data_IF_198000354633
#
_entry.id   IF_198000354633
#
_cell.length_a   1.000
_cell.length_b   1.000
_cell.length_c   1.000
_cell.angle_alpha   90.00
_cell.angle_beta   90.00
_cell.angle_gamma   90.00
#
_symmetry.space_group_name_H-M   'P 1'
#
loop_
_entity.id
_entity.type
_entity.pdbx_description
1 polymer ?
#
# COMPACT_ATOMS: atom_id res chain seq x y z
N UNK A 1 -45.36 -43.66 92.32
CA UNK A 1 -45.26 -44.77 91.14
C UNK A 1 -45.24 -43.98 89.73
N UNK A 2 -44.55 -43.38 89.38
CA UNK A 2 -43.69 -44.48 88.30
C UNK A 2 -44.02 -44.50 87.18
N UNK A 3 -43.39 -43.84 86.15
CA UNK A 3 -42.78 -44.28 84.98
C UNK A 3 -43.45 -44.25 83.83
N UNK A 4 -43.34 -43.60 82.45
CA UNK A 4 -42.17 -43.83 82.15
C UNK A 4 -42.26 -42.66 80.97
N UNK A 5 -41.17 -42.07 80.22
CA UNK A 5 -41.36 -41.26 78.91
C UNK A 5 -41.09 -42.08 77.74
N UNK A 6 -41.26 -41.21 76.87
CA UNK A 6 -41.54 -41.76 75.65
C UNK A 6 -41.13 -40.90 74.42
N UNK A 7 -40.20 -40.07 74.30
CA UNK A 7 -39.83 -39.36 73.02
C UNK A 7 -41.08 -38.88 71.81
N UNK A 8 -41.66 -37.84 71.77
CA UNK A 8 -41.99 -37.31 70.26
C UNK A 8 -40.92 -36.39 70.07
N UNK A 9 -40.19 -37.10 68.69
CA UNK A 9 -39.30 -35.91 67.73
C UNK A 9 -38.77 -37.03 66.44
N UNK A 10 -38.83 -36.47 65.24
CA UNK A 10 -37.80 -36.29 64.56
C UNK A 10 -37.86 -37.35 62.90
N UNK A 11 -38.83 -37.54 62.71
CA UNK A 11 -39.15 -38.47 61.79
C UNK A 11 -40.03 -37.84 60.07
N UNK A 12 -41.31 -37.29 60.54
CA UNK A 12 -42.29 -37.13 59.74
C UNK A 12 -41.85 -36.07 58.88
N UNK A 13 -40.50 -34.82 59.00
CA UNK A 13 -40.18 -34.00 57.96
C UNK A 13 -39.25 -34.34 56.97
N UNK A 14 -38.84 -35.40 57.41
CA UNK A 14 -37.56 -35.96 56.24
C UNK A 14 -38.15 -37.08 55.05
N UNK A 15 -39.25 -37.63 55.71
CA UNK A 15 -40.18 -38.78 54.99
C UNK A 15 -40.84 -37.84 54.10
N UNK A 16 -41.59 -36.84 54.29
CA UNK A 16 -42.06 -35.79 53.29
C UNK A 16 -41.37 -35.28 52.42
N UNK A 17 -40.14 -34.45 52.68
CA UNK A 17 -38.94 -34.45 51.93
C UNK A 17 -38.74 -35.31 50.86
N UNK A 18 -38.77 -36.52 51.34
CA UNK A 18 -37.74 -37.63 50.61
C UNK A 18 -39.36 -38.20 49.71
N UNK A 19 -40.26 -38.11 49.77
CA UNK A 19 -42.04 -38.16 48.91
C UNK A 19 -41.86 -37.29 47.68
N UNK A 20 -41.14 -36.01 48.49
CA UNK A 20 -41.19 -34.93 46.95
C UNK A 20 -39.73 -34.99 46.42
N UNK A 21 -38.87 -35.42 46.92
CA UNK A 21 -37.67 -35.39 46.07
C UNK A 21 -37.09 -36.67 45.52
N UNK A 22 -37.95 -37.45 45.46
CA UNK A 22 -38.04 -38.47 44.38
C UNK A 22 -37.98 -38.47 42.99
N UNK A 23 -39.46 -37.90 43.06
CA UNK A 23 -39.56 -37.32 41.26
C UNK A 23 -38.15 -35.94 41.13
N UNK A 24 -38.26 -35.17 42.10
CA UNK A 24 -37.87 -33.68 42.01
C UNK A 24 -35.87 -33.95 41.58
N UNK A 25 -35.50 -34.95 41.90
CA UNK A 25 -34.12 -35.45 42.21
C UNK A 25 -33.86 -35.54 40.74
N UNK A 26 -34.52 -35.96 40.00
CA UNK A 26 -34.21 -36.58 38.74
C UNK A 26 -34.48 -34.83 37.54
N UNK A 27 -35.50 -33.94 38.43
CA UNK A 27 -35.34 -32.95 37.47
C UNK A 27 -34.09 -31.92 37.73
N UNK A 28 -33.61 -31.96 38.97
CA UNK A 28 -32.83 -31.44 39.54
C UNK A 28 -31.47 -31.63 39.08
N UNK A 29 -31.04 -33.39 38.36
CA UNK A 29 -30.16 -33.25 37.96
C UNK A 29 -29.96 -32.88 36.23
N UNK A 30 -31.40 -32.91 35.53
CA UNK A 30 -31.66 -32.49 34.14
C UNK A 30 -31.65 -31.31 33.78
N UNK A 31 -31.68 -30.56 35.40
CA UNK A 31 -31.34 -28.90 35.27
C UNK A 31 -30.03 -28.98 35.31
N UNK A 32 -29.22 -29.67 36.32
CA UNK A 32 -27.67 -29.32 36.51
C UNK A 32 -27.22 -29.77 35.64
N UNK A 33 -27.10 -30.61 34.67
CA UNK A 33 -26.66 -31.46 32.77
C UNK A 33 -27.20 -30.26 31.79
N UNK A 34 -28.80 -29.55 32.02
CA UNK A 34 -29.15 -28.71 31.03
C UNK A 34 -28.47 -27.46 31.40
N UNK A 35 -27.31 -26.85 32.74
CA UNK A 35 -26.94 -25.76 32.92
C UNK A 35 -26.07 -25.87 32.49
N UNK A 36 -24.88 -26.80 33.14
CA UNK A 36 -23.96 -27.01 32.49
C UNK A 36 -23.29 -27.47 30.99
N UNK A 37 -24.41 -27.75 30.24
CA UNK A 37 -24.65 -27.80 28.45
C UNK A 37 -24.61 -26.33 28.14
N UNK A 38 -25.66 -25.79 28.52
CA UNK A 38 -25.85 -24.41 28.09
C UNK A 38 -24.41 -23.55 28.64
N UNK A 39 -23.78 -23.49 29.90
CA UNK A 39 -22.64 -22.66 29.74
C UNK A 39 -21.20 -23.16 29.39
N UNK A 40 -21.29 -24.53 29.45
CA UNK A 40 -20.14 -25.17 28.48
C UNK A 40 -19.88 -24.52 27.31
N UNK A 41 -21.49 -25.17 26.75
CA UNK A 41 -21.75 -24.91 24.98
C UNK A 41 -20.93 -23.11 24.48
N UNK A 42 -21.67 -22.31 25.65
CA UNK A 42 -21.14 -20.87 25.15
C UNK A 42 -19.53 -20.81 25.28
N UNK A 43 -19.05 -21.45 26.17
CA UNK A 43 -17.33 -20.76 26.57
C UNK A 43 -16.59 -21.76 25.75
N UNK A 44 -17.44 -23.03 24.87
CA UNK A 44 -16.74 -23.72 24.16
C UNK A 44 -16.94 -23.22 22.31
N UNK A 45 -17.85 -22.69 22.35
CA UNK A 45 -18.28 -21.37 21.05
C UNK A 45 -17.39 -20.84 21.13
N UNK A 46 -16.87 -19.58 21.72
CA UNK A 46 -15.84 -18.81 22.31
C UNK A 46 -14.47 -19.17 21.21
N UNK A 47 -14.31 -20.33 22.04
CA UNK A 47 -13.04 -21.13 21.93
C UNK A 47 -12.95 -21.37 20.33
N UNK A 48 -13.99 -22.23 20.03
CA UNK A 48 -13.98 -23.05 18.28
C UNK A 48 -14.05 -21.63 17.31
N UNK A 49 -15.23 -20.45 17.88
CA UNK A 49 -14.48 -19.24 16.72
C UNK A 49 -13.25 -18.75 16.39
N UNK A 50 -12.67 -18.92 17.66
CA UNK A 50 -11.34 -18.33 17.66
C UNK A 50 -10.56 -18.85 16.58
N UNK A 51 -10.22 -20.42 16.47
CA UNK A 51 -9.56 -21.64 16.15
C UNK A 51 -10.13 -21.64 14.65
N UNK A 52 -11.69 -21.18 14.53
CA UNK A 52 -11.78 -21.52 12.93
C UNK A 52 -11.89 -20.22 12.36
N UNK A 53 -11.65 -18.67 13.11
CA UNK A 53 -11.12 -17.34 12.64
C UNK A 53 -9.48 -17.82 11.74
N UNK A 54 -9.02 -18.08 12.80
CA UNK A 54 -7.25 -18.27 12.43
C UNK A 54 -7.49 -19.23 11.19
N UNK A 55 -8.19 -20.37 11.30
CA UNK A 55 -7.87 -21.09 9.87
C UNK A 55 -8.69 -20.14 8.57
N UNK A 56 -9.77 -19.68 8.85
CA UNK A 56 -9.88 -19.30 7.67
C UNK A 56 -9.09 -18.16 6.90
N UNK A 57 -8.36 -17.31 8.01
CA UNK A 57 -7.38 -16.38 7.94
C UNK A 57 -5.96 -17.00 7.47
N UNK A 58 -5.52 -17.80 8.08
CA UNK A 58 -4.68 -18.95 7.11
C UNK A 58 -5.33 -19.66 5.62
N UNK A 59 -5.97 -19.98 5.81
CA UNK A 59 -6.55 -20.14 4.07
C UNK A 59 -6.82 -19.23 3.59
N UNK A 60 -7.27 -17.77 3.29
CA UNK A 60 -7.28 -16.75 2.70
C UNK A 60 -5.78 -15.90 2.71
N UNK A 61 -5.06 -16.10 3.60
CA UNK A 61 -3.42 -16.03 3.43
C UNK A 61 -2.80 -16.78 2.27
N UNK A 62 -2.90 -17.74 2.63
CA UNK A 62 -2.54 -19.26 1.24
C UNK A 62 -3.03 -18.93 0.15
N UNK A 63 -4.38 -18.50 0.36
CA UNK A 63 -4.76 -18.57 -1.07
C UNK A 63 -4.70 -17.00 -1.70
N UNK A 64 -4.17 -16.25 -0.63
CA UNK A 64 -3.69 -14.99 -1.71
C UNK A 64 -1.75 -15.21 -2.17
N UNK A 65 -1.84 -15.65 -1.04
CA UNK A 65 -0.02 -15.97 -1.92
C UNK A 65 -0.13 -17.01 -3.03
N UNK A 66 -0.91 -17.54 -3.05
CA UNK A 66 -1.19 -18.36 -4.15
C UNK A 66 -1.56 -17.98 -5.58
N UNK A 67 -2.87 -16.57 -5.04
CA UNK A 67 -3.23 -16.17 -6.60
C UNK A 67 -1.93 -14.98 -7.16
N UNK A 68 -1.05 -14.56 -5.80
CA UNK A 68 -0.25 -13.37 -6.01
C UNK A 68 0.87 -14.11 -7.44
N UNK A 69 0.88 -15.40 -6.48
CA UNK A 69 2.24 -15.93 -7.15
C UNK A 69 1.93 -16.47 -8.31
N UNK A 70 0.55 -16.62 -8.44
CA UNK A 70 -0.16 -17.29 -9.77
C UNK A 70 -0.21 -16.09 -10.79
N UNK A 71 -0.40 -14.46 -10.41
CA UNK A 71 -0.61 -13.69 -10.88
C UNK A 71 1.16 -13.04 -11.24
N UNK A 72 2.32 -13.11 -10.14
CA UNK A 72 3.42 -12.98 -10.88
C UNK A 72 3.88 -14.20 -11.85
N UNK A 73 3.38 -14.66 -12.16
CA UNK A 73 3.97 -16.31 -13.17
C UNK A 73 3.62 -16.23 -14.40
N UNK A 74 2.15 -15.31 -14.30
CA UNK A 74 1.20 -15.13 -15.48
C UNK A 74 1.37 -13.88 -16.62
N UNK A 75 1.85 -13.08 -15.31
CA UNK A 75 2.80 -11.55 -15.69
C UNK A 75 3.68 -11.54 -16.47
N UNK A 76 4.95 -12.87 -15.67
CA UNK A 76 6.22 -13.00 -16.12
C UNK A 76 6.20 -14.11 -17.17
N UNK A 77 5.26 -14.55 -17.37
CA UNK A 77 5.15 -15.38 -19.02
C UNK A 77 4.45 -14.57 -20.23
N UNK A 78 3.69 -13.32 -19.53
CA UNK A 78 3.37 -12.49 -20.88
C UNK A 78 4.48 -11.59 -21.01
N UNK A 79 4.99 -10.94 -20.19
CA UNK A 79 6.45 -10.26 -20.32
C UNK A 79 7.40 -11.33 -21.11
N UNK A 80 7.83 -12.29 -20.73
CA UNK A 80 8.42 -12.70 -21.54
C UNK A 80 8.05 -13.14 -23.07
N UNK A 81 6.64 -13.56 -23.11
CA UNK A 81 6.49 -14.20 -24.31
C UNK A 81 6.14 -12.98 -25.36
N UNK A 82 5.93 -12.08 -24.89
CA UNK A 82 5.60 -10.70 -25.50
C UNK A 82 6.86 -9.94 -26.20
N UNK A 83 8.05 -10.03 -24.97
CA UNK A 83 9.41 -9.45 -25.38
C UNK A 83 10.38 -10.17 -25.59
N UNK A 84 10.16 -11.46 -25.12
CA UNK A 84 12.10 -12.17 -25.39
C UNK A 84 11.43 -13.17 -26.70
N UNK A 85 9.97 -13.76 -26.61
CA UNK A 85 9.65 -15.04 -27.71
C UNK A 85 9.05 -14.45 -28.91
N UNK A 86 9.00 -13.35 -29.66
CA UNK A 86 9.17 -12.81 -30.72
C UNK A 86 10.47 -12.66 -31.26
N UNK A 87 11.71 -13.12 -30.54
CA UNK A 87 12.86 -12.30 -31.07
C UNK A 87 13.48 -13.67 -32.14
N UNK A 88 12.48 -14.36 -32.98
CA UNK A 88 12.48 -15.27 -34.06
C UNK A 88 12.74 -14.58 -35.34
N UNK A 89 12.45 -13.27 -35.77
CA UNK A 89 12.41 -12.03 -36.43
C UNK A 89 12.88 -11.13 -36.01
N UNK A 90 13.69 -9.96 -36.52
CA UNK A 90 14.04 -8.67 -36.19
C UNK A 90 12.31 -8.12 -35.61
N UNK A 91 11.58 -8.26 -34.45
CA UNK A 91 10.41 -8.03 -33.58
C UNK A 91 11.02 -6.09 -33.71
N UNK A 92 10.55 -5.50 -34.68
CA UNK A 92 10.52 -4.07 -35.06
C UNK A 92 10.43 -3.32 -33.81
N UNK A 93 11.29 -1.80 -33.28
CA UNK A 93 11.14 -1.54 -32.39
C UNK A 93 9.79 -1.03 -31.64
N UNK A 94 9.23 -0.76 -32.59
CA UNK A 94 7.69 -0.52 -32.91
C UNK A 94 6.78 -1.01 -31.91
N UNK A 95 7.27 -2.63 -32.32
CA UNK A 95 6.81 -3.78 -31.69
C UNK A 95 6.89 -3.93 -30.43
N UNK A 96 8.18 -3.46 -29.82
CA UNK A 96 8.97 -3.92 -28.50
C UNK A 96 7.77 -2.52 -27.66
N UNK A 97 7.82 -1.40 -28.21
CA UNK A 97 7.15 -0.24 -28.06
C UNK A 97 5.63 -0.46 -27.04
N UNK A 98 4.83 -1.01 -28.51
CA UNK A 98 3.41 -1.66 -28.22
C UNK A 98 3.57 -2.45 -26.90
N UNK A 99 4.30 -3.07 -27.02
CA UNK A 99 4.46 -4.72 -25.99
C UNK A 99 4.70 -3.64 -24.65
N UNK A 100 5.69 -2.55 -24.38
CA UNK A 100 5.46 -1.98 -23.50
C UNK A 100 4.25 -1.17 -22.95
N UNK A 101 3.51 -0.76 -24.07
CA UNK A 101 2.41 0.07 -24.06
C UNK A 101 1.69 -0.88 -23.16
N UNK A 102 0.93 -2.13 -23.52
CA UNK A 102 0.18 -3.08 -23.26
C UNK A 102 0.51 -3.42 -21.73
N UNK A 103 1.63 -3.94 -21.70
CA UNK A 103 1.88 -3.86 -20.45
C UNK A 103 1.43 -3.01 -19.28
N UNK A 104 2.02 -1.94 -19.47
CA UNK A 104 1.98 -0.67 -19.03
C UNK A 104 0.47 -0.14 -18.59
N UNK A 105 -0.53 -0.31 -19.80
CA UNK A 105 -1.61 -0.21 -19.07
C UNK A 105 -2.94 -1.29 -18.22
N UNK A 106 -2.16 -2.64 -18.14
CA UNK A 106 -2.22 -3.32 -17.31
C UNK A 106 -1.69 -3.55 -15.66
N UNK A 107 -0.68 -3.65 -16.15
CA UNK A 107 0.05 -3.98 -14.71
C UNK A 107 1.13 -2.99 -14.31
N UNK A 108 1.04 -1.43 -14.82
CA UNK A 108 1.86 -0.41 -13.63
C UNK A 108 1.72 0.03 -12.44
N UNK A 109 0.68 -0.93 -11.61
CA UNK A 109 0.96 -0.99 -9.99
C UNK A 109 1.51 -2.32 -9.59
N UNK A 110 1.87 -3.28 -10.80
CA UNK A 110 2.17 -4.62 -10.02
C UNK A 110 4.11 -4.62 -10.94
N UNK A 111 4.62 -3.97 -11.57
CA UNK A 111 5.97 -4.13 -11.63
C UNK A 111 6.83 -2.97 -11.88
N UNK A 112 8.03 -2.95 -11.53
CA UNK A 112 8.87 -2.07 -11.59
C UNK A 112 9.38 -1.80 -13.57
N UNK A 113 9.07 -0.94 -13.60
CA UNK A 113 8.97 -1.16 -15.37
C UNK A 113 9.73 0.31 -16.05
N UNK A 114 10.54 1.10 -15.16
CA UNK A 114 11.64 1.87 -15.38
C UNK A 114 12.68 0.65 -16.40
N UNK A 115 13.11 -0.05 -15.96
CA UNK A 115 14.26 -0.91 -16.59
C UNK A 115 13.81 -1.35 -17.93
N UNK A 116 12.55 -1.06 -18.45
CA UNK A 116 12.18 -1.58 -19.70
C UNK A 116 12.45 -0.07 -20.43
N UNK A 117 11.43 0.88 -19.76
CA UNK A 117 11.71 2.09 -20.79
C UNK A 117 12.71 2.35 -20.92
N UNK A 118 14.11 2.67 -19.48
CA UNK A 118 15.34 2.93 -19.95
C UNK A 118 16.24 1.64 -21.06
N UNK A 119 15.67 0.80 -21.16
CA UNK A 119 16.06 -0.10 -22.53
C UNK A 119 15.67 0.56 -23.50
N UNK A 120 14.80 0.34 -23.80
CA UNK A 120 13.84 0.86 -25.26
C UNK A 120 14.53 2.48 -25.19
N UNK A 121 14.61 3.47 -24.43
CA UNK A 121 15.45 4.55 -24.78
C UNK A 121 16.29 4.25 -25.24
N UNK A 122 17.22 3.39 -24.53
CA UNK A 122 18.53 3.25 -25.17
C UNK A 122 19.00 2.68 -26.56
N UNK A 123 17.68 1.85 -27.24
CA UNK A 123 17.53 1.90 -28.37
C UNK A 123 17.34 2.21 -29.27
N UNK A 124 16.59 3.48 -28.88
CA UNK A 124 15.97 4.79 -30.09
C UNK A 124 16.68 5.59 -29.97
N UNK A 125 17.90 5.75 -29.08
CA UNK A 125 19.22 6.66 -29.31
C UNK A 125 19.79 6.35 -30.67
N UNK A 126 19.93 4.71 -30.83
CA UNK A 126 20.51 4.38 -31.76
C UNK A 126 20.29 4.69 -33.20
N UNK A 127 18.45 5.29 -33.33
CA UNK A 127 18.54 5.33 -34.57
C UNK A 127 18.87 6.56 -35.04
N UNK A 128 19.82 6.29 -36.78
CA UNK A 128 20.31 7.78 -36.93
C UNK A 128 19.47 8.95 -37.66
N UNK A 129 17.97 8.46 -38.12
CA UNK A 129 16.82 9.40 -38.77
C UNK A 129 16.36 10.53 -37.39
N UNK A 130 16.54 11.21 -37.50
CA UNK A 130 15.68 12.12 -36.27
C UNK A 130 14.47 12.27 -36.30
N UNK A 131 13.83 12.28 -37.39
CA UNK A 131 12.44 11.88 -37.52
C UNK A 131 11.47 10.51 -36.65
N UNK A 132 12.50 9.97 -37.04
CA UNK A 132 12.18 8.38 -36.24
C UNK A 132 12.54 8.63 -34.93
N UNK A 133 13.24 8.45 -34.48
CA UNK A 133 14.32 9.04 -33.50
C UNK A 133 13.20 9.78 -31.80
N UNK A 134 12.53 11.13 -32.99
CA UNK A 134 11.67 11.77 -32.13
C UNK A 134 10.52 11.32 -31.96
N UNK A 135 9.81 10.78 -32.91
CA UNK A 135 8.30 9.74 -32.83
C UNK A 135 8.65 8.76 -32.00
N UNK A 136 9.60 7.63 -31.44
CA UNK A 136 9.42 6.70 -30.71
C UNK A 136 9.79 7.27 -29.22
N UNK A 137 10.44 8.67 -29.07
CA UNK A 137 10.80 8.79 -27.63
C UNK A 137 9.45 9.63 -27.75
N UNK A 138 9.54 10.54 -27.95
CA UNK A 138 7.45 11.03 -27.58
C UNK A 138 6.92 9.76 -27.38
N UNK A 139 6.51 8.92 -28.04
CA UNK A 139 5.70 7.75 -27.53
C UNK A 139 6.28 7.16 -26.28
N UNK A 140 7.30 6.87 -25.85
CA UNK A 140 8.36 6.62 -24.96
C UNK A 140 7.81 7.66 -23.82
N UNK A 141 7.83 8.59 -23.90
CA UNK A 141 7.47 9.51 -22.70
C UNK A 141 6.08 9.91 -22.74
N UNK A 142 5.10 9.60 -23.77
CA UNK A 142 3.59 9.71 -23.26
C UNK A 142 3.28 8.49 -22.67
N UNK A 143 3.58 7.67 -23.03
CA UNK A 143 3.49 6.72 -21.87
C UNK A 143 3.93 6.05 -20.48
N UNK A 144 4.91 6.33 -20.55
CA UNK A 144 5.52 7.03 -18.80
C UNK A 144 4.80 8.03 -18.15
N UNK A 145 4.73 9.17 -18.63
CA UNK A 145 3.47 9.93 -18.37
C UNK A 145 2.08 9.52 -17.56
N UNK A 146 1.86 8.45 -18.67
CA UNK A 146 0.08 8.23 -18.29
C UNK A 146 0.55 7.39 -17.19
N UNK A 147 1.43 6.83 -17.02
CA UNK A 147 1.77 5.60 -15.91
C UNK A 147 1.79 7.05 -15.16
N UNK A 148 2.26 7.68 -14.89
CA UNK A 148 2.64 8.46 -13.37
C UNK A 148 1.84 9.26 -13.18
N UNK A 149 0.60 9.45 -14.13
CA UNK A 149 -0.87 10.03 -13.85
C UNK A 149 -1.53 8.93 -13.12
N UNK A 150 -1.54 8.15 -13.73
CA UNK A 150 -2.34 6.75 -12.64
C UNK A 150 -1.63 6.30 -11.72
N UNK A 151 -0.51 6.23 -11.53
CA UNK A 151 0.23 6.12 -9.85
C UNK A 151 -0.15 7.10 -8.96
N UNK A 152 0.09 8.34 -10.06
CA UNK A 152 -0.47 9.38 -8.90
C UNK A 152 -1.74 9.69 -8.40
N UNK A 153 -2.87 8.96 -9.40
CA UNK A 153 -4.31 8.97 -8.83
C UNK A 153 -4.42 8.60 -7.57
N UNK A 154 -3.24 7.03 -7.96
CA UNK A 154 -3.89 6.12 -6.86
C UNK A 154 -2.78 6.40 -5.35
N UNK A 155 -2.00 6.93 -5.28
CA UNK A 155 -1.03 8.15 -4.14
C UNK A 155 -1.86 8.87 -3.41
N UNK A 156 -2.79 9.65 -4.38
CA UNK A 156 -3.51 10.86 -4.16
C UNK A 156 -4.60 10.18 -3.16
N UNK A 157 -5.07 9.02 -3.33
CA UNK A 157 -6.07 8.62 -2.36
C UNK A 157 -6.00 9.22 -0.70
N UNK A 158 -4.80 8.72 -0.39
CA UNK A 158 -4.45 8.44 0.67
C UNK A 158 -3.37 9.77 1.09
N UNK A 159 -2.68 10.51 0.12
CA UNK A 159 -2.01 11.29 0.13
C UNK A 159 -2.34 12.73 -0.25
N UNK A 160 -1.06 13.53 -0.46
CA UNK A 160 -1.08 14.99 -0.42
C UNK A 160 -0.38 15.80 -2.04
N UNK A 161 -0.22 16.38 -2.50
CA UNK A 161 0.29 16.64 -3.91
C UNK A 161 0.59 18.28 -4.01
N UNK A 162 1.49 18.75 -4.41
CA UNK A 162 2.17 20.28 -5.01
C UNK A 162 2.63 20.22 -6.43
N UNK A 163 2.36 21.18 -7.11
CA UNK A 163 3.08 21.54 -8.54
C UNK A 163 3.80 22.51 -8.32
N UNK A 164 5.54 22.62 -9.18
CA UNK A 164 6.12 23.44 -9.49
C UNK A 164 6.77 23.71 -10.74
N UNK A 165 6.58 25.14 -11.13
CA UNK A 165 6.95 25.22 -12.81
C UNK A 165 8.45 25.73 -12.59
N UNK A 166 9.60 25.08 -12.97
CA UNK A 166 11.13 25.32 -13.12
C UNK A 166 11.44 26.17 -14.70
N UNK A 167 11.46 27.44 -14.28
CA UNK A 167 12.19 27.92 -15.43
C UNK A 167 13.54 28.00 -15.71
N UNK A 168 14.03 27.08 -17.22
CA UNK A 168 15.15 26.54 -17.71
C UNK A 168 16.19 27.21 -17.89
N UNK A 169 15.60 28.62 -18.54
CA UNK A 169 16.16 29.95 -18.95
C UNK A 169 17.27 30.84 -17.73
N UNK A 170 16.26 30.49 -16.59
CA UNK A 170 16.69 31.10 -15.08
C UNK A 170 18.04 30.09 -14.61
N UNK A 171 17.37 29.01 -14.58
CA UNK A 171 18.46 27.76 -14.24
C UNK A 171 19.49 27.68 -15.31
N UNK A 172 19.33 27.79 -16.06
CA UNK A 172 21.53 27.93 -17.02
C UNK A 172 21.44 29.16 -16.73
N UNK A 173 21.23 30.16 -16.50
CA UNK A 173 21.64 31.30 -15.83
C UNK A 173 22.48 31.92 -14.12
N UNK A 174 21.72 30.33 -13.55
CA UNK A 174 22.21 30.56 -12.23
C UNK A 174 22.88 29.37 -11.78
N UNK A 175 24.53 29.10 -11.50
CA UNK A 175 24.83 28.09 -11.91
C UNK A 175 25.28 27.95 -9.94
N UNK A 176 24.63 28.53 -9.13
CA UNK A 176 23.71 27.79 -8.16
C UNK A 176 22.99 27.35 -7.59
N UNK A 177 22.33 26.98 -8.57
CA UNK A 177 20.76 26.31 -8.74
C UNK A 177 19.46 26.95 -8.42
N UNK A 178 18.33 27.50 -8.90
CA UNK A 178 17.39 27.91 -8.39
C UNK A 178 16.08 27.62 -7.38
N UNK A 179 16.27 28.08 -6.42
CA UNK A 179 15.05 27.57 -5.37
C UNK A 179 13.69 27.66 -5.64
N UNK A 180 12.83 27.19 -5.69
CA UNK A 180 11.33 26.97 -5.93
C UNK A 180 10.46 27.49 -4.53
N UNK A 181 9.47 28.08 -4.85
CA UNK A 181 8.47 28.11 -3.87
C UNK A 181 8.46 26.81 -2.94
N UNK A 182 8.63 26.81 -1.72
CA UNK A 182 9.00 25.79 -0.74
C UNK A 182 6.46 25.46 -0.41
N UNK A 183 6.44 24.45 -0.19
CA UNK A 183 5.22 24.24 0.51
C UNK A 183 4.91 23.17 1.77
N UNK A 184 4.00 23.03 2.42
CA UNK A 184 3.93 22.61 2.90
C UNK A 184 2.58 21.36 3.16
N UNK A 185 3.24 20.32 2.93
CA UNK A 185 1.97 18.76 2.94
C UNK A 185 1.62 18.45 4.26
N UNK A 186 0.81 18.22 4.71
CA UNK A 186 -0.27 17.47 5.75
C UNK A 186 -0.93 16.22 5.26
N UNK A 187 -0.54 14.57 5.81
CA UNK A 187 -0.50 13.77 5.67
C UNK A 187 -0.68 13.24 6.95
N UNK A 188 -1.65 12.17 7.32
CA UNK A 188 -1.71 11.64 8.53
C UNK A 188 -1.93 12.62 10.02
N UNK A 189 -2.34 13.31 9.88
CA UNK A 189 -1.69 14.73 10.65
C UNK A 189 -0.50 15.21 11.07
N UNK A 190 0.60 14.33 10.21
CA UNK A 190 1.94 15.06 9.92
C UNK A 190 2.49 16.07 8.86
N UNK A 191 2.34 17.53 9.75
CA UNK A 191 2.64 18.34 8.58
C UNK A 191 4.62 18.38 8.41
N UNK A 192 4.43 18.54 7.37
CA UNK A 192 5.76 19.12 6.49
C UNK A 192 6.13 19.32 5.36
N UNK A 193 7.20 20.03 5.94
CA UNK A 193 7.79 21.69 4.85
C UNK A 193 8.37 21.05 3.88
N UNK A 194 8.54 21.47 2.24
CA UNK A 194 9.48 20.73 1.17
C UNK A 194 9.94 22.07 0.56
N UNK A 195 11.49 21.67 0.74
CA UNK A 195 12.20 22.80 -0.29
C UNK A 195 12.79 22.35 -1.32
N UNK A 196 12.35 22.78 -2.88
CA UNK A 196 12.96 22.37 -3.80
C UNK A 196 13.97 23.29 -4.26
N UNK A 197 15.24 23.04 -4.55
CA UNK A 197 16.16 23.08 -5.87
C UNK A 197 16.39 22.93 -6.59
N UNK A 198 16.24 23.51 -7.74
CA UNK A 198 16.39 22.85 -9.23
C UNK A 198 17.94 23.04 -9.21
N UNK A 199 19.05 22.14 -9.37
CA UNK A 199 20.29 22.58 -9.80
C UNK A 199 21.02 22.72 -11.25
N UNK A 200 20.43 21.55 -11.90
CA UNK A 200 20.80 21.63 -13.42
C UNK A 200 19.52 20.85 -13.75
N UNK A 201 19.71 21.05 -15.36
CA UNK A 201 18.67 20.33 -16.04
C UNK A 201 19.22 19.72 -17.69
N UNK A 202 19.32 18.56 -18.16
CA UNK A 202 19.95 18.01 -19.31
C UNK A 202 18.85 18.39 -19.97
N UNK A 203 18.58 18.96 -21.52
CA UNK A 203 17.52 19.25 -22.09
C UNK A 203 17.84 17.67 -23.11
N UNK A 204 18.46 17.02 -23.42
CA UNK A 204 19.00 15.66 -24.53
C UNK A 204 18.01 14.87 -23.44
N UNK A 205 18.61 14.37 -22.41
CA UNK A 205 17.99 13.71 -21.48
C UNK A 205 16.15 13.63 -21.00
N UNK A 206 16.02 15.00 -21.06
CA UNK A 206 14.71 15.28 -20.12
C UNK A 206 14.87 15.20 -18.59
N UNK A 207 15.87 15.39 -18.38
CA UNK A 207 15.80 14.49 -16.73
C UNK A 207 16.48 16.47 -16.02
N UNK A 208 15.82 16.71 -14.78
CA UNK A 208 16.02 17.78 -13.53
C UNK A 208 16.50 17.18 -12.79
N UNK A 209 17.70 17.73 -12.20
CA UNK A 209 18.57 17.59 -10.80
C UNK A 209 18.09 18.10 -10.24
N UNK A 210 17.20 17.73 -9.50
CA UNK A 210 16.69 18.39 -7.65
C UNK A 210 17.52 17.93 -6.41
N UNK A 211 17.72 19.17 -5.83
CA UNK A 211 17.84 19.09 -4.35
C UNK A 211 16.45 18.87 -3.54
N UNK A 212 16.25 18.05 -2.90
CA UNK A 212 14.97 17.91 -1.84
C UNK A 212 15.49 18.05 -0.46
N UNK A 213 15.16 19.03 0.10
CA UNK A 213 14.54 19.10 2.02
C UNK A 213 13.28 19.48 2.48
N UNK A 214 13.22 17.85 3.32
CA UNK A 214 12.14 17.69 3.63
C UNK A 214 12.16 17.96 5.38
N UNK A 215 11.62 18.95 6.11
CA UNK A 215 11.52 19.07 7.34
C UNK A 215 9.75 18.61 7.79
N UNK A 216 10.38 17.94 9.14
CA UNK A 216 8.94 17.70 9.72
C UNK A 216 8.78 18.63 10.91
N UNK A 217 7.38 19.07 10.70
CA UNK A 217 6.89 20.35 11.85
C UNK A 217 6.95 19.76 12.85
N UNK A 218 7.02 19.95 13.81
CA UNK A 218 6.45 19.73 15.16
C UNK A 218 5.72 20.78 16.38
N UNK A 219 4.84 20.66 16.50
CA UNK A 219 4.57 21.87 17.65
C UNK A 219 5.22 21.68 18.82
N UNK A 220 5.70 21.09 19.19
CA UNK A 220 6.60 21.00 20.30
C UNK A 220 7.81 21.84 20.73
N UNK A 221 8.20 22.33 21.42
CA UNK A 221 9.11 22.94 22.29
C UNK A 221 10.76 21.96 22.14
N UNK A 222 10.49 20.81 21.41
CA UNK A 222 12.18 20.43 21.62
C UNK A 222 12.71 20.64 19.85
N UNK A 223 13.75 20.42 19.86
CA UNK A 223 14.35 20.95 18.46
C UNK A 223 14.06 20.05 17.25
N UNK A 224 14.03 21.06 16.44
CA UNK A 224 12.93 20.19 15.52
C UNK A 224 13.88 19.46 14.71
N UNK A 225 13.83 17.51 13.99
CA UNK A 225 14.42 17.14 13.81
C UNK A 225 15.44 17.83 12.62
N UNK A 226 16.97 17.34 12.47
CA UNK A 226 17.70 17.55 11.44
C UNK A 226 16.24 17.28 9.84
N UNK A 227 16.63 18.22 8.78
CA UNK A 227 16.02 18.27 7.68
C UNK A 227 16.39 16.81 6.87
N UNK A 228 15.78 16.24 6.20
CA UNK A 228 15.96 15.31 4.85
C UNK A 228 16.62 16.19 4.02
N UNK A 229 17.94 15.77 3.74
CA UNK A 229 18.44 16.52 2.44
C UNK A 229 18.73 15.62 1.49
N UNK A 230 18.01 15.24 0.57
CA UNK A 230 18.82 14.37 -0.86
C UNK A 230 18.92 15.20 -2.09
N UNK A 231 20.00 14.41 -3.12
CA UNK A 231 20.19 14.96 -4.46
C UNK A 231 19.44 14.00 -5.26
N UNK A 232 19.22 13.99 -6.30
CA UNK A 232 18.70 12.77 -7.20
C UNK A 232 18.16 14.04 -8.76
N UNK A 233 18.62 12.92 -9.95
CA UNK A 233 17.72 13.03 -11.19
C UNK A 233 16.66 12.50 -10.89
N UNK A 234 15.49 13.42 -11.62
CA UNK A 234 14.52 13.51 -11.64
C UNK A 234 13.76 13.77 -13.72
N UNK A 235 13.01 12.35 -14.12
CA UNK A 235 12.93 12.12 -15.38
C UNK A 235 11.54 11.52 -15.53
N UNK A 236 11.15 11.18 -16.94
CA UNK A 236 9.94 11.17 -17.06
C UNK A 236 9.68 9.13 -16.92
N UNK A 237 11.04 8.37 -16.62
CA UNK A 237 10.92 7.22 -16.03
C UNK A 237 11.31 6.85 -14.41
N UNK A 238 10.90 7.69 -13.95
CA UNK A 238 11.44 7.95 -12.24
C UNK A 238 9.68 8.02 -11.32
N UNK A 239 9.32 6.66 -11.53
CA UNK A 239 7.83 6.67 -11.30
C UNK A 239 7.43 6.35 -10.15
N UNK A 240 6.46 7.17 -9.34
CA UNK A 240 6.14 7.65 -7.72
C UNK A 240 5.64 6.50 -6.97
N UNK A 241 5.41 5.33 -7.43
CA UNK A 241 5.50 4.09 -6.20
C UNK A 241 7.09 3.10 -6.33
N UNK A 242 7.86 3.23 -6.91
CA UNK A 242 8.75 2.72 -6.96
C UNK A 242 9.90 3.69 -6.30
N UNK A 243 10.36 5.22 -7.05
CA UNK A 243 11.25 6.03 -6.94
C UNK A 243 10.85 6.75 -5.70
N UNK A 244 10.59 6.31 -4.30
CA UNK A 244 10.34 7.34 -3.60
C UNK A 244 11.61 6.99 -2.26
N UNK A 245 11.45 8.56 -1.73
CA UNK A 245 12.12 8.46 -0.27
C UNK A 245 11.27 8.41 0.66
N UNK A 246 11.72 7.28 1.56
CA UNK A 246 11.61 6.88 3.07
C UNK A 246 11.50 8.24 3.76
N UNK A 247 10.37 8.29 4.60
CA UNK A 247 10.30 9.05 5.58
C UNK A 247 9.87 8.98 6.49
N UNK A 248 9.87 9.84 8.17
CA UNK A 248 9.37 9.12 9.20
C UNK A 248 7.92 9.01 9.13
N UNK A 249 7.60 7.77 10.36
CA UNK A 249 5.95 7.38 10.38
C UNK A 249 5.71 6.73 8.99
N UNK A 250 6.39 5.83 8.28
CA UNK A 250 5.72 5.31 7.56
C UNK A 250 5.59 6.02 6.36
N UNK A 251 5.95 7.34 5.84
CA UNK A 251 5.56 8.40 5.04
C UNK A 251 6.32 7.80 4.00
N UNK A 252 5.58 8.69 2.60
CA UNK A 252 6.92 8.45 1.52
C UNK A 252 6.61 9.49 0.81
N UNK A 253 7.79 10.58 0.14
CA UNK A 253 7.91 11.49 -0.82
C UNK A 253 8.19 10.83 -2.19
N UNK A 254 7.58 11.41 -2.93
CA UNK A 254 8.56 11.15 -4.79
C UNK A 254 8.20 12.47 -4.98
N UNK A 255 8.86 12.86 -6.33
CA UNK A 255 9.42 13.89 -6.77
C UNK A 255 8.66 13.38 -8.36
N UNK A 256 8.25 13.70 -9.15
CA UNK A 256 7.53 13.50 -10.38
C UNK A 256 7.82 14.29 -11.45
N UNK A 257 8.40 14.18 -12.70
CA UNK A 257 8.52 15.17 -14.21
C UNK A 257 7.23 14.58 -14.67
N UNK A 258 6.39 15.68 -14.70
CA UNK A 258 5.08 15.74 -15.86
C UNK A 258 4.83 16.85 -16.49
N UNK A 259 5.88 17.51 -17.10
CA UNK A 259 6.38 18.29 -18.47
C UNK A 259 7.57 18.88 -18.50
N UNK A 260 8.24 18.59 -19.37
CA UNK A 260 9.30 19.09 -20.08
C UNK A 260 9.51 19.95 -21.49
N UNK A 261 9.29 21.56 -21.41
CA UNK A 261 9.72 21.80 -22.81
C UNK A 261 11.24 22.57 -22.83
N UNK A 262 11.27 23.24 -23.89
CA UNK A 262 12.10 23.92 -24.25
C UNK A 262 12.83 25.02 -22.87
N UNK A 263 12.12 25.72 -22.67
CA UNK A 263 12.03 27.06 -21.41
C UNK A 263 11.64 26.35 -19.99
N UNK A 264 10.91 25.29 -19.87
CA UNK A 264 10.49 24.97 -18.66
C UNK A 264 9.99 23.63 -18.39
N UNK A 265 10.37 23.32 -17.22
CA UNK A 265 9.86 22.17 -16.59
C UNK A 265 8.82 22.02 -15.34
N UNK A 266 8.06 20.92 -15.32
CA UNK A 266 6.56 21.15 -14.23
C UNK A 266 6.84 19.88 -13.50
N UNK A 267 7.46 19.85 -12.51
CA UNK A 267 7.31 18.78 -11.38
C UNK A 267 6.35 18.79 -10.32
N UNK A 268 5.97 17.43 -9.72
CA UNK A 268 5.20 17.44 -8.90
C UNK A 268 5.46 17.18 -7.66
N UNK A 269 5.68 17.24 -6.23
CA UNK A 269 5.79 16.81 -5.26
C UNK A 269 4.65 15.86 -4.54
N UNK A 270 4.67 14.26 -4.07
CA UNK A 270 3.83 13.94 -3.80
C UNK A 270 4.13 13.28 -2.36
N UNK A 271 3.56 13.86 -1.05
CA UNK A 271 3.60 12.61 0.27
C UNK A 271 2.37 11.72 0.59
N UNK A 272 2.43 10.79 0.71
CA UNK A 272 1.61 9.32 0.93
C UNK A 272 2.11 8.58 1.99
N UNK A 273 1.39 7.75 2.76
CA UNK A 273 1.74 6.52 3.38
C UNK A 273 2.30 5.29 2.21
N UNK A 274 2.83 5.05 2.99
CA UNK A 274 3.89 3.83 2.90
C UNK A 274 3.49 2.39 2.44
N UNK A 275 2.08 2.14 2.73
CA UNK A 275 0.73 1.38 2.37
C UNK A 275 0.38 1.48 1.08
N UNK A 276 0.91 2.72 0.80
CA UNK A 276 0.21 2.65 -1.10
C UNK A 276 1.70 2.69 -1.96
N UNK A 277 2.32 2.68 -1.85
CA UNK A 277 3.88 2.64 -2.03
C UNK A 277 4.08 1.18 -2.99
N UNK A 278 3.59 0.46 -1.95
CA UNK A 278 4.04 -1.14 -2.31
C UNK A 278 3.28 -1.95 -3.06
N UNK A 279 4.09 -2.13 -4.28
CA UNK A 279 3.78 -3.27 -5.65
C UNK A 279 3.23 -4.62 -5.16
N UNK A 280 3.27 -4.78 -3.63
CA UNK A 280 2.75 -5.91 -3.44
C UNK A 280 1.53 -6.50 -2.94
N UNK A 281 1.01 -4.97 -2.10
CA UNK A 281 -0.49 -4.89 -1.06
C UNK A 281 -0.68 -3.62 -1.38
N UNK A 282 -2.05 -3.79 -1.52
CA UNK A 282 -3.16 -3.04 -1.72
C UNK A 282 -3.78 -3.14 -0.15
N UNK A 283 -3.78 -1.33 0.66
CA UNK A 283 -4.59 -1.55 1.86
C UNK A 283 -5.86 -1.70 2.25
N UNK A 284 -6.67 -2.15 0.93
CA UNK A 284 -8.12 -2.76 1.00
C UNK A 284 -8.23 -3.66 1.75
N UNK A 285 -7.63 -4.17 2.37
CA UNK A 285 -7.78 -5.39 3.76
C UNK A 285 -7.49 -5.03 4.86
N UNK A 286 -6.50 -4.50 5.32
CA UNK A 286 -6.55 -3.44 6.69
C UNK A 286 -7.78 -2.78 6.92
N UNK A 287 -8.49 -2.45 6.18
CA UNK A 287 -10.10 -1.14 6.03
C UNK A 287 -11.36 -2.98 6.39
N UNK A 288 -11.00 -4.07 5.48
CA UNK A 288 -11.69 -5.05 5.65
C UNK A 288 -11.64 -5.53 7.22
N UNK A 289 -10.22 -5.86 7.27
CA UNK A 289 -9.89 -6.73 9.13
C UNK A 289 -10.24 -5.59 10.14
N UNK A 290 -10.61 -4.23 9.49
CA UNK A 290 -10.99 -3.24 11.09
C UNK A 290 -12.51 -3.46 10.43
N UNK A 291 -13.59 -3.43 9.73
CA UNK A 291 -14.47 -3.46 9.82
C UNK A 291 -14.87 -5.04 10.05
N UNK A 292 -14.40 -6.33 10.23
CA UNK A 292 -14.66 -7.13 10.58
C UNK A 292 -14.40 -7.16 12.22
N UNK A 293 -12.70 -6.25 13.19
CA UNK A 293 -12.87 -6.80 13.80
C UNK A 293 -13.76 -5.46 15.09
N UNK A 294 -14.24 -4.31 14.37
CA UNK A 294 -15.21 -3.61 14.96
C UNK A 294 -17.03 -4.39 15.15
N UNK A 295 -17.25 -5.05 14.39
CA UNK A 295 -18.22 -5.77 14.02
C UNK A 295 -18.77 -7.26 15.04
N UNK A 296 -17.18 -7.79 15.64
CA UNK A 296 -16.74 -9.16 16.49
C UNK A 296 -16.62 -8.01 17.95
N UNK A 297 -16.56 -7.13 18.06
CA UNK A 297 -16.60 -6.31 19.37
C UNK A 297 -17.50 -5.94 20.05
N UNK A 298 -18.78 -6.54 19.55
CA UNK A 298 -20.31 -6.12 19.94
C UNK A 298 -20.77 -7.25 20.53
#
# INVERSE_FOLDING_TARGET
MAEESGAAKGKDGWEKAKVILEPVGGLLTALAVAGLGYYGSRVLEQRQTIDSNSRLYSELMSKREESESALRKDMFNSIIGSFLQRGGETGSLDSRILNLELLTQNFHESLDLKPLFLHLERQVGRIKTPAEHDDYLRRLETVARDVTRKQMWVLEEAGKKFGRRIDLDSLRNNPGGVELDNDTLAVDEIKRDFRIVALEADPRSKNVKIRLEVRTLIDSSQAAPEPNVVEFWVGFFDFPMIDNIRLSHDQRCSVVLTEFEDDSADITVLEFPGSHASLKEKPYFEEILHNLQEHTGK
#
